data_IF_633134337550
#
_entry.id   IF_633134337550
#
_cell.length_a   1.000
_cell.length_b   1.000
_cell.length_c   1.000
_cell.angle_alpha   90.00
_cell.angle_beta   90.00
_cell.angle_gamma   90.00
#
_symmetry.space_group_name_H-M   'P 1'
#
loop_
_entity.id
_entity.type
_entity.pdbx_description
1 polymer ?
#
# COMPACT_ATOMS: atom_id res chain seq x y z
N UNK A 1 29.25 18.52 -3.56
CA UNK A 1 27.91 19.14 -4.43
C UNK A 1 27.46 17.41 -4.76
N UNK A 2 26.28 17.10 -3.21
CA UNK A 2 25.04 16.36 -3.66
C UNK A 2 23.78 17.06 -4.66
N UNK A 3 23.80 16.66 -6.05
CA UNK A 3 23.06 17.02 -6.34
C UNK A 3 21.98 16.58 -5.95
N UNK A 4 20.78 17.38 -5.40
CA UNK A 4 19.40 16.35 -4.46
C UNK A 4 18.56 16.76 -6.09
N UNK A 5 18.59 15.48 -6.50
CA UNK A 5 17.96 15.07 -7.63
C UNK A 5 16.72 14.61 -7.42
N UNK A 6 15.67 15.64 -6.59
CA UNK A 6 14.23 15.53 -6.09
C UNK A 6 13.58 16.55 -6.88
N UNK A 7 12.52 14.89 -8.07
CA UNK A 7 11.90 15.52 -9.57
C UNK A 7 12.73 14.99 -11.03
N UNK A 8 12.92 14.22 -10.99
CA UNK A 8 13.79 13.40 -12.27
C UNK A 8 12.73 12.41 -12.89
N UNK A 9 11.97 13.00 -13.96
CA UNK A 9 10.82 11.44 -13.72
C UNK A 9 10.83 11.49 -15.60
N UNK A 10 11.05 10.14 -15.31
CA UNK A 10 10.92 9.39 -17.21
C UNK A 10 9.53 9.74 -17.88
N UNK A 11 9.39 11.16 -18.60
CA UNK A 11 8.55 11.54 -19.48
C UNK A 11 7.98 10.18 -20.70
N UNK A 12 9.30 9.65 -21.35
CA UNK A 12 8.89 9.02 -22.34
C UNK A 12 9.08 7.49 -21.77
N UNK A 13 9.90 7.28 -21.17
CA UNK A 13 9.66 5.69 -20.03
C UNK A 13 9.29 6.26 -18.91
N UNK A 14 8.23 5.96 -18.20
CA UNK A 14 7.89 5.73 -16.54
C UNK A 14 9.04 5.04 -15.82
N UNK A 15 9.18 5.43 -14.73
CA UNK A 15 10.01 4.87 -13.50
C UNK A 15 9.00 3.68 -13.53
N UNK A 16 7.85 3.74 -13.56
CA UNK A 16 7.59 2.18 -13.00
C UNK A 16 7.40 1.18 -13.89
N UNK A 17 7.34 1.45 -15.09
CA UNK A 17 7.40 0.66 -16.45
C UNK A 17 8.79 0.18 -16.28
N UNK A 18 10.10 0.69 -16.25
CA UNK A 18 11.16 0.20 -16.20
C UNK A 18 11.55 -0.66 -14.92
N UNK A 19 10.51 -0.32 -13.75
CA UNK A 19 11.22 -0.88 -12.49
C UNK A 19 10.50 -2.57 -12.77
N UNK A 20 9.21 -2.69 -13.04
CA UNK A 20 8.13 -3.64 -13.39
C UNK A 20 8.97 -4.49 -14.13
N UNK A 21 9.64 -4.04 -15.16
CA UNK A 21 10.11 -4.84 -16.31
C UNK A 21 11.69 -5.56 -15.66
N UNK A 22 12.36 -4.46 -15.25
CA UNK A 22 13.58 -4.72 -14.97
C UNK A 22 14.14 -4.87 -13.23
N UNK A 23 13.42 -5.14 -12.46
CA UNK A 23 13.40 -4.08 -11.28
C UNK A 23 12.74 -4.68 -10.47
N UNK A 24 11.89 -5.47 -10.81
CA UNK A 24 10.52 -6.12 -9.80
C UNK A 24 10.96 -6.65 -8.48
N UNK A 25 11.87 -7.83 -8.18
CA UNK A 25 12.13 -7.78 -6.53
C UNK A 25 12.40 -6.74 -5.62
N UNK A 26 13.29 -5.91 -6.43
CA UNK A 26 13.39 -4.47 -5.51
C UNK A 26 12.22 -3.38 -5.09
N UNK A 27 11.39 -3.51 -6.13
CA UNK A 27 10.03 -3.23 -6.19
C UNK A 27 8.75 -3.79 -5.03
N UNK A 28 8.99 -5.48 -5.40
CA UNK A 28 8.60 -6.25 -4.28
C UNK A 28 8.60 -5.88 -3.17
N UNK A 29 10.46 -5.96 -2.49
CA UNK A 29 10.94 -5.63 -1.60
C UNK A 29 10.48 -4.89 -0.47
N UNK A 30 10.12 -3.30 -1.50
CA UNK A 30 9.77 -2.01 -0.72
C UNK A 30 8.51 -2.06 -0.85
N UNK A 31 7.77 -2.82 -1.18
CA UNK A 31 6.19 -2.56 -1.60
C UNK A 31 5.74 -4.08 -0.13
N UNK A 32 6.76 -5.04 0.33
CA UNK A 32 6.35 -6.14 1.13
C UNK A 32 6.81 -5.12 2.65
N UNK A 33 7.87 -4.07 2.81
CA UNK A 33 8.64 -3.47 3.63
C UNK A 33 6.84 -2.70 4.13
N UNK A 34 6.36 -1.45 3.06
CA UNK A 34 5.23 -0.66 3.26
C UNK A 34 4.22 -1.31 4.03
N UNK A 35 4.04 -2.63 3.38
CA UNK A 35 2.47 -3.27 3.83
C UNK A 35 2.86 -3.37 5.53
N UNK A 36 4.54 -4.53 5.60
CA UNK A 36 4.75 -4.48 6.92
C UNK A 36 4.21 -3.18 8.06
N UNK A 37 5.17 -2.14 7.20
CA UNK A 37 4.94 -0.98 8.27
C UNK A 37 3.32 -0.44 8.61
N UNK A 38 2.34 -0.67 7.61
CA UNK A 38 0.85 -0.22 7.24
C UNK A 38 0.36 -1.52 8.89
N UNK A 39 0.61 -2.31 8.86
CA UNK A 39 0.33 -4.04 10.10
C UNK A 39 0.22 -3.05 10.95
N UNK A 40 1.83 -2.87 11.24
CA UNK A 40 2.44 -2.47 12.40
C UNK A 40 1.70 -0.78 13.44
N UNK A 41 1.30 -0.35 12.25
CA UNK A 41 0.68 1.05 12.35
C UNK A 41 -0.80 0.12 13.06
N UNK A 42 -1.43 -0.28 12.01
CA UNK A 42 -2.45 -0.74 12.32
C UNK A 42 -2.67 -1.63 13.70
N UNK A 43 -1.63 -2.47 14.13
CA UNK A 43 -1.34 -2.99 15.16
C UNK A 43 -1.81 -2.16 16.69
N UNK A 44 -1.65 -0.81 16.76
CA UNK A 44 -1.05 0.21 17.50
C UNK A 44 -2.79 0.46 17.84
N UNK A 45 -3.89 0.23 17.20
CA UNK A 45 -4.95 0.30 17.49
C UNK A 45 -5.56 -0.22 17.95
N UNK A 46 -5.79 -1.75 17.03
CA UNK A 46 -5.86 -3.02 18.27
C UNK A 46 -5.34 -3.39 19.31
N UNK A 47 -3.89 -3.05 19.46
CA UNK A 47 -3.35 -2.74 20.99
C UNK A 47 -4.10 -1.42 22.27
N UNK A 48 -4.36 -0.91 21.80
CA UNK A 48 -5.06 0.55 22.03
C UNK A 48 -6.38 -0.17 22.41
N UNK A 49 -7.02 -0.93 21.52
CA UNK A 49 -8.33 -1.11 22.01
C UNK A 49 -8.47 -2.74 23.33
N UNK A 50 -7.56 -3.82 23.20
CA UNK A 50 -7.61 -4.63 24.15
C UNK A 50 -6.74 -4.03 25.19
N UNK A 51 -6.65 -2.63 25.83
CA UNK A 51 -6.15 -2.57 26.83
C UNK A 51 -7.52 -2.10 27.64
N UNK A 52 -7.83 -2.43 29.15
CA UNK A 52 -8.47 -1.99 30.13
C UNK A 52 -8.68 -0.80 29.86
N UNK A 53 -10.43 0.05 30.13
CA UNK A 53 -10.26 1.44 30.49
C UNK A 53 -9.73 1.88 31.67
N UNK A 54 -9.40 1.61 32.75
CA UNK A 54 -9.08 1.71 33.83
C UNK A 54 -7.37 2.26 33.30
N UNK A 55 -6.80 1.16 32.15
CA UNK A 55 -5.42 0.89 31.38
C UNK A 55 -5.44 2.61 30.65
N UNK A 56 -6.45 3.08 30.04
CA UNK A 56 -6.03 3.97 28.79
C UNK A 56 -6.17 5.15 29.70
N UNK A 57 -6.14 5.10 31.45
CA UNK A 57 -6.02 6.47 31.88
C UNK A 57 -4.84 6.98 32.35
N UNK A 58 -4.04 5.93 31.98
CA UNK A 58 -2.49 5.74 32.65
C UNK A 58 -1.40 6.98 31.37
N UNK A 59 -0.18 7.18 32.04
CA UNK A 59 0.23 8.32 31.27
C UNK A 59 1.03 7.63 29.96
N UNK A 60 1.10 5.98 30.36
CA UNK A 60 1.41 5.40 29.06
C UNK A 60 0.79 5.57 27.32
N UNK A 61 -0.57 5.97 27.87
CA UNK A 61 -1.53 6.56 26.62
C UNK A 61 -2.03 8.12 26.45
N UNK A 62 -1.52 8.83 25.33
CA UNK A 62 -1.85 9.85 25.49
C UNK A 62 -3.50 10.78 25.90
N UNK A 63 -3.89 11.74 26.41
CA UNK A 63 -4.85 12.56 26.65
C UNK A 63 -6.60 11.87 25.78
N UNK A 64 -6.05 11.77 24.60
CA UNK A 64 -7.17 11.85 23.88
C UNK A 64 -7.30 9.83 23.74
N UNK A 65 -6.47 9.09 24.39
CA UNK A 65 -7.11 7.97 24.20
C UNK A 65 -6.60 7.15 22.61
N UNK A 66 -5.74 7.84 21.83
CA UNK A 66 -5.52 7.59 20.41
C UNK A 66 -4.20 7.16 20.14
N UNK A 67 -3.07 7.20 21.26
CA UNK A 67 -1.83 7.15 20.73
C UNK A 67 -0.84 6.47 22.21
N UNK A 68 -0.21 5.61 22.26
CA UNK A 68 0.91 5.64 23.18
C UNK A 68 1.83 6.31 23.42
N UNK A 69 2.43 6.85 24.71
CA UNK A 69 2.96 8.08 24.69
C UNK A 69 4.83 6.93 25.30
N UNK A 70 5.56 6.54 24.14
CA UNK A 70 6.58 6.24 23.90
C UNK A 70 7.83 6.12 25.29
N UNK A 71 7.89 7.19 25.98
CA UNK A 71 8.77 7.52 27.06
C UNK A 71 7.84 6.81 28.03
N UNK A 72 6.94 7.07 28.58
CA UNK A 72 6.57 6.67 29.75
C UNK A 72 5.75 4.92 29.30
N UNK A 73 5.78 4.51 27.86
CA UNK A 73 5.83 2.85 27.90
C UNK A 73 7.06 2.19 28.04
N UNK A 74 8.03 2.87 27.90
CA UNK A 74 9.77 2.45 28.46
C UNK A 74 9.68 2.31 29.92
N UNK A 75 9.14 3.37 30.50
CA UNK A 75 8.97 3.62 31.92
C UNK A 75 8.24 2.43 32.59
N UNK A 76 6.67 1.77 32.27
CA UNK A 76 5.83 1.56 32.51
C UNK A 76 6.45 -0.27 33.14
N UNK A 77 7.01 -0.27 31.65
CA UNK A 77 7.94 -1.67 31.71
C UNK A 77 9.10 -2.19 32.16
N UNK A 78 9.59 -0.72 32.76
CA UNK A 78 10.90 -0.93 33.32
C UNK A 78 10.82 -1.04 35.05
N UNK A 79 9.30 -0.33 35.59
CA UNK A 79 9.05 -0.38 36.74
C UNK A 79 8.41 -1.56 37.14
N UNK A 80 7.17 -2.46 36.13
CA UNK A 80 6.78 -3.30 36.36
C UNK A 80 5.43 -3.11 37.47
N UNK A 81 4.69 -2.13 36.77
CA UNK A 81 3.56 -1.81 38.02
C UNK A 81 2.41 -1.73 37.27
N UNK A 82 2.52 -2.58 36.39
CA UNK A 82 1.40 -2.64 35.53
C UNK A 82 0.99 -4.09 35.34
N UNK A 83 -0.44 -4.55 35.24
CA UNK A 83 -0.75 -6.23 35.19
C UNK A 83 0.10 -6.92 34.00
N UNK A 84 0.35 -8.42 34.21
CA UNK A 84 1.24 -8.88 33.55
C UNK A 84 0.60 -8.93 32.39
N UNK A 85 -0.77 -9.08 32.37
CA UNK A 85 -1.46 -9.16 30.69
C UNK A 85 -1.27 -7.84 29.97
N UNK A 86 -1.33 -6.71 30.71
CA UNK A 86 -1.16 -4.46 30.08
C UNK A 86 0.95 -5.01 29.59
N UNK A 87 1.13 -5.80 30.80
CA UNK A 87 3.09 -5.61 30.16
C UNK A 87 3.13 -6.74 29.12
N UNK A 88 2.56 -7.48 28.83
CA UNK A 88 2.66 -8.29 27.21
C UNK A 88 2.26 -7.21 25.87
N UNK A 89 1.01 -7.08 26.23
CA UNK A 89 0.65 -5.84 24.95
C UNK A 89 1.58 -4.41 25.15
N UNK A 90 2.22 -3.91 26.03
CA UNK A 90 3.42 -2.64 26.30
C UNK A 90 4.61 -3.31 25.82
N UNK A 91 4.96 -4.58 25.86
CA UNK A 91 6.24 -5.45 25.29
C UNK A 91 5.76 -5.31 23.67
N UNK A 92 5.07 -5.81 23.32
CA UNK A 92 4.45 -6.49 21.87
C UNK A 92 4.32 -4.93 21.19
N UNK A 93 4.04 -3.62 21.53
CA UNK A 93 3.93 -2.57 21.07
C UNK A 93 5.30 -1.63 20.97
N UNK A 94 5.94 -1.76 21.90
CA UNK A 94 7.48 -1.42 22.17
C UNK A 94 8.26 -2.24 21.12
N UNK A 95 8.19 -3.61 20.74
CA UNK A 95 8.94 -4.12 19.55
C UNK A 95 8.66 -3.38 18.22
N UNK A 96 6.99 -3.88 18.47
CA UNK A 96 6.35 -3.11 17.02
C UNK A 96 6.87 -1.39 16.79
N UNK A 97 7.30 -0.57 17.81
CA UNK A 97 7.67 0.81 17.35
C UNK A 97 9.16 1.08 17.44
N UNK A 98 9.79 0.00 17.86
CA UNK A 98 11.39 -0.19 17.54
C UNK A 98 11.66 -0.69 15.84
N UNK A 99 11.12 -2.08 15.38
CA UNK A 99 10.66 -2.62 13.97
C UNK A 99 10.39 -0.99 13.04
N UNK A 100 9.18 -0.27 13.83
CA UNK A 100 8.70 0.73 12.88
C UNK A 100 10.09 1.84 12.58
N UNK A 101 10.44 2.31 13.79
CA UNK A 101 11.54 2.52 13.03
C UNK A 101 12.55 2.44 12.19
N UNK A 102 12.92 1.09 12.03
CA UNK A 102 13.91 0.53 11.36
C UNK A 102 13.66 0.64 10.11
N UNK A 103 12.09 0.16 9.91
CA UNK A 103 11.18 -0.14 8.36
C UNK A 103 11.29 1.38 7.51
N UNK A 104 10.39 2.48 8.24
CA UNK A 104 10.98 3.86 7.86
C UNK A 104 12.03 4.18 7.35
N UNK A 105 13.16 4.01 7.65
CA UNK A 105 14.22 4.19 7.70
C UNK A 105 14.93 3.32 6.31
N UNK A 106 14.56 1.91 6.15
CA UNK A 106 15.34 0.96 5.54
C UNK A 106 13.81 1.37 4.18
N UNK A 107 12.41 1.82 4.08
CA UNK A 107 12.05 2.20 3.34
C UNK A 107 12.59 3.25 2.51
N UNK A 108 13.13 4.33 3.10
CA UNK A 108 13.38 5.43 2.93
C UNK A 108 14.74 5.15 2.18
N UNK A 109 15.69 4.76 2.40
CA UNK A 109 16.88 4.45 1.96
C UNK A 109 16.83 3.39 0.66
N UNK A 110 15.98 2.19 0.15
CA UNK A 110 15.90 1.54 -0.21
C UNK A 110 14.99 1.95 -1.62
N UNK A 111 14.18 2.98 -1.14
CA UNK A 111 13.34 4.19 -2.08
C UNK A 111 14.28 4.96 -2.93
N UNK A 112 14.91 5.64 -2.15
CA UNK A 112 16.17 6.77 -2.72
C UNK A 112 17.16 6.02 -3.26
N UNK A 113 17.19 4.65 -3.38
CA UNK A 113 18.22 3.52 -4.41
C UNK A 113 17.36 3.22 -5.29
N UNK A 114 16.31 2.82 -5.36
CA UNK A 114 15.50 2.28 -6.44
C UNK A 114 15.42 3.13 -7.60
N UNK A 115 15.06 4.85 -6.93
CA UNK A 115 15.17 5.82 -7.71
C UNK A 115 16.10 5.99 -8.31
N UNK A 116 17.34 5.70 -7.71
CA UNK A 116 18.79 6.03 -8.50
C UNK A 116 19.39 5.29 -9.78
N UNK A 117 18.77 3.89 -9.30
CA UNK A 117 19.06 2.66 -9.77
C UNK A 117 18.34 2.66 -11.42
N UNK A 118 16.93 3.36 -10.82
CA UNK A 118 16.17 3.00 -12.24
C UNK A 118 16.77 4.30 -13.16
N UNK A 119 17.24 5.26 -12.63
CA UNK A 119 17.71 6.53 -13.91
C UNK A 119 18.76 5.87 -14.23
N UNK A 120 19.73 5.71 -13.79
CA UNK A 120 21.11 4.50 -14.27
C UNK A 120 20.78 3.40 -15.54
N UNK A 121 19.29 3.14 -15.04
CA UNK A 121 19.31 1.85 -15.94
C UNK A 121 18.44 2.24 -17.31
N UNK A 122 17.48 3.58 -16.81
CA UNK A 122 17.42 3.96 -18.03
C UNK A 122 18.10 4.99 -19.07
N UNK A 123 19.16 5.04 -18.34
CA UNK A 123 20.00 5.88 -19.25
C UNK A 123 20.77 5.07 -20.01
N UNK A 124 20.74 3.76 -20.03
CA UNK A 124 21.86 2.55 -20.60
C UNK A 124 21.16 1.78 -21.12
N UNK A 125 20.01 1.78 -20.90
CA UNK A 125 18.82 1.75 -22.15
C UNK A 125 19.49 1.05 -23.49
N UNK A 126 19.60 -0.45 -23.94
CA UNK A 126 19.47 -0.15 -25.78
C UNK A 126 18.60 0.03 -26.33
N UNK A 127 18.87 0.40 -27.63
CA UNK A 127 17.75 1.05 -28.24
C UNK A 127 16.32 -0.59 -28.56
N UNK A 128 17.05 -1.69 -28.83
CA UNK A 128 15.61 -2.71 -28.51
C UNK A 128 14.80 -3.03 -26.94
N UNK A 129 15.73 -2.48 -25.87
CA UNK A 129 14.73 -2.02 -24.77
C UNK A 129 13.98 -0.93 -24.52
N UNK A 130 14.29 0.01 -25.13
CA UNK A 130 13.66 1.32 -25.05
C UNK A 130 12.37 1.13 -26.08
N UNK A 131 12.43 0.08 -27.19
CA UNK A 131 11.32 -0.42 -27.94
C UNK A 131 10.39 -1.30 -27.63
N UNK A 132 11.03 -2.20 -26.87
CA UNK A 132 10.00 -2.79 -25.57
C UNK A 132 8.97 -2.31 -24.77
N UNK A 133 10.15 -1.62 -23.67
CA UNK A 133 9.48 -0.29 -23.10
C UNK A 133 8.19 0.37 -23.94
N UNK A 134 8.41 1.09 -24.99
CA UNK A 134 7.58 1.92 -25.80
C UNK A 134 6.28 1.06 -26.40
N UNK A 135 6.61 -0.13 -26.39
CA UNK A 135 5.69 -1.19 -27.37
C UNK A 135 4.37 -1.40 -25.63
N UNK A 136 5.27 -1.90 -24.79
CA UNK A 136 4.89 -2.34 -23.42
C UNK A 136 3.73 -0.70 -23.05
N UNK A 137 4.23 0.60 -23.35
CA UNK A 137 3.13 1.42 -22.70
C UNK A 137 2.73 1.98 -24.05
N UNK A 138 2.54 1.47 -25.10
CA UNK A 138 2.11 2.44 -26.17
C UNK A 138 0.33 1.69 -26.70
N UNK A 139 1.61 0.28 -27.01
CA UNK A 139 0.62 -0.35 -27.45
C UNK A 139 -0.41 -1.91 -27.03
N UNK A 140 0.31 -2.18 -26.05
CA UNK A 140 -0.44 -3.51 -24.94
C UNK A 140 -1.53 -2.47 -24.72
N UNK A 141 -1.27 -1.43 -24.01
CA UNK A 141 -3.16 -0.54 -23.62
C UNK A 141 -3.77 -0.56 -24.79
N UNK A 142 -3.42 -0.45 -25.82
CA UNK A 142 -4.44 -0.08 -26.94
C UNK A 142 -5.18 -1.24 -27.58
N UNK A 143 -4.35 -1.95 -27.46
CA UNK A 143 -4.52 -3.31 -27.67
C UNK A 143 -5.86 -4.40 -26.93
N UNK A 144 -5.17 -4.08 -25.87
CA UNK A 144 -6.32 -4.40 -24.49
C UNK A 144 -7.75 -3.83 -24.39
N UNK A 145 -7.48 -2.63 -24.81
CA UNK A 145 -8.60 -1.10 -25.02
C UNK A 145 -9.79 -1.93 -26.01
N UNK A 146 -8.80 -2.38 -27.08
CA UNK A 146 -9.28 -3.14 -28.19
C UNK A 146 -10.26 -3.99 -28.01
N UNK A 147 -9.75 -4.96 -27.61
CA UNK A 147 -10.13 -6.22 -26.81
C UNK A 147 -11.02 -6.43 -25.92
N UNK A 148 -11.34 -5.30 -25.10
CA UNK A 148 -12.13 -5.17 -24.32
C UNK A 148 -13.60 -4.35 -24.91
N UNK A 149 -13.66 -3.88 -25.93
CA UNK A 149 -14.69 -3.25 -26.43
C UNK A 149 -16.25 -3.93 -27.07
N UNK A 150 -15.49 -5.22 -27.75
CA UNK A 150 -16.91 -6.15 -27.84
C UNK A 150 -17.39 -6.48 -26.39
N UNK A 151 -16.80 -6.83 -25.28
CA UNK A 151 -17.51 -7.55 -24.15
C UNK A 151 -18.47 -6.25 -23.55
N UNK A 152 -17.47 -4.95 -23.47
CA UNK A 152 -18.01 -3.74 -22.70
C UNK A 152 -19.84 -3.37 -23.70
N UNK A 153 -19.67 -3.66 -24.91
CA UNK A 153 -20.64 -3.78 -26.03
C UNK A 153 -21.83 -5.28 -25.43
N UNK A 154 -21.44 -6.02 -25.19
CA UNK A 154 -22.47 -7.14 -24.93
C UNK A 154 -22.99 -7.19 -24.06
N UNK A 155 -22.16 -6.83 -22.28
CA UNK A 155 -22.43 -6.19 -21.11
C UNK A 155 -23.71 -5.17 -21.38
N UNK A 156 -23.50 -4.24 -22.28
CA UNK A 156 -24.51 -2.83 -22.26
C UNK A 156 -26.08 -3.62 -22.63
N UNK A 157 -25.67 -4.26 -23.60
CA UNK A 157 -26.79 -4.92 -24.28
C UNK A 157 -27.36 -6.10 -23.35
N UNK A 158 -26.70 -6.90 -22.79
CA UNK A 158 -27.33 -7.51 -21.51
C UNK A 158 -28.19 -7.03 -20.48
N UNK A 159 -27.53 -5.67 -20.09
CA UNK A 159 -28.04 -5.03 -19.25
C UNK A 159 -29.43 -4.77 -19.68
N UNK A 160 -29.69 -3.81 -21.10
CA UNK A 160 -30.81 -3.43 -21.72
C UNK A 160 -31.72 -4.81 -22.00
N UNK A 161 -31.50 -5.97 -22.41
CA UNK A 161 -32.25 -6.86 -22.78
C UNK A 161 -32.93 -7.09 -20.87
N UNK A 162 -32.17 -7.42 -19.92
CA UNK A 162 -32.43 -7.34 -18.36
C UNK A 162 -33.80 -6.67 -17.99
N UNK A 163 -33.39 -5.14 -18.38
CA UNK A 163 -34.34 -4.13 -18.05
C UNK A 163 -36.12 -4.37 -19.11
N UNK A 164 -35.70 -4.66 -20.11
CA UNK A 164 -36.90 -5.02 -20.79
C UNK A 164 -37.36 -6.11 -20.46
N UNK A 165 -36.68 -7.25 -19.97
CA UNK A 165 -37.64 -8.93 -19.51
C UNK A 165 -38.14 -8.47 -17.75
N UNK A 166 -37.53 -7.50 -17.17
CA UNK A 166 -38.14 -6.68 -15.94
C UNK A 166 -39.29 -6.15 -16.02
N UNK A 167 -39.43 -5.11 -17.41
CA UNK A 167 -40.59 -4.27 -17.02
C UNK A 167 -41.38 -5.49 -18.11
N UNK A 168 -41.57 -6.05 -18.33
CA UNK A 168 -42.35 -7.12 -19.19
C UNK A 168 -43.07 -8.17 -17.83
N UNK A 169 -42.44 -8.70 -17.10
CA UNK A 169 -42.99 -9.64 -16.00
C UNK A 169 -43.70 -9.03 -15.44
N UNK A 170 -44.03 -8.06 -14.73
CA UNK A 170 -45.22 -7.89 -14.25
C UNK A 170 -46.95 -7.66 -15.01
N UNK A 171 -46.53 -7.74 -16.71
CA UNK A 171 -47.48 -7.35 -17.62
C UNK A 171 -48.04 -8.46 -17.96
N UNK A 172 -46.98 -9.84 -17.89
CA UNK A 172 -47.55 -11.17 -18.14
C UNK A 172 -47.85 -11.66 -16.79
N UNK A 173 -48.12 -11.66 -15.87
CA UNK A 173 -48.79 -12.00 -14.68
C UNK A 173 -50.54 -11.46 -14.24
N UNK A 174 -50.37 -10.00 -15.21
CA UNK A 174 -51.54 -9.34 -14.94
C UNK A 174 -52.80 -9.48 -16.50
N UNK A 175 -51.70 -10.70 -17.38
CA UNK A 175 -53.09 -10.97 -18.55
C UNK A 175 -53.81 -12.08 -17.91
N UNK A 176 -53.14 -13.04 -17.27
CA UNK A 176 -53.63 -14.42 -17.07
C UNK A 176 -54.29 -14.16 -15.68
#
# INVERSE_FOLDING_TARGET
>A
DQEEQEGWIGHVIPFELAQARYMSEAVEALKKAEERLSEIVASYDEALDELPEEEKDKDFVNDDKTAFVWAEVKKAIKAKDVEPEVLAVLKKVLLNNDEEKKLKKQIKDDGEKLHLETKKLIENLEDDQVMELLHDKWIVPLVESLQQLPDSFISELINELEKLCSKYEDTLEQVE
#
